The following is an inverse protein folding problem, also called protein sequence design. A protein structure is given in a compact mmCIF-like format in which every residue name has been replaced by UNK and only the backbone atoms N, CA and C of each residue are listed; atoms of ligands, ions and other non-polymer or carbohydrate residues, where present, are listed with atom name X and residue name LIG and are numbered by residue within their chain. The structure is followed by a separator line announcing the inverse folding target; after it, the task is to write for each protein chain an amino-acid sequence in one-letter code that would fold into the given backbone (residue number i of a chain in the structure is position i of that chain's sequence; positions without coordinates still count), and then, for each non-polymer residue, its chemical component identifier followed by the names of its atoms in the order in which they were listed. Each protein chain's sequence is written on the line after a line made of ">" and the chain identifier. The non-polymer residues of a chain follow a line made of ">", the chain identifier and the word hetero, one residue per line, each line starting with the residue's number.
data_IF_005215417730
#
_entry.id   IF_005215417730
#
_cell.length_a   1.000
_cell.length_b   1.000
_cell.length_c   1.000
_cell.angle_alpha   90.00
_cell.angle_beta   90.00
_cell.angle_gamma   90.00
#
_symmetry.space_group_name_H-M   'P 1'
#
loop_
_entity.id
_entity.type
_entity.pdbx_description
1 polymer ?
#
# COMPACT_ATOMS: atom_id res chain seq x y z
N UNK A 1 -2.43 19.05 -29.52
CA UNK A 1 -1.25 19.77 -29.48
C UNK A 1 -1.15 19.67 -27.98
N UNK A 2 -0.23 18.78 -27.48
CA UNK A 2 0.72 18.56 -26.88
C UNK A 2 1.25 19.68 -25.77
N UNK A 3 1.01 19.48 -24.41
CA UNK A 3 1.53 20.56 -23.40
C UNK A 3 1.57 19.53 -21.80
N UNK A 4 1.66 18.61 -21.68
CA UNK A 4 1.74 17.13 -20.75
C UNK A 4 3.08 17.02 -20.97
N UNK A 5 3.91 17.01 -21.12
CA UNK A 5 5.28 16.06 -21.34
C UNK A 5 6.60 16.75 -20.95
N UNK A 6 7.39 17.40 -19.86
CA UNK A 6 8.47 18.22 -19.81
C UNK A 6 8.91 18.48 -17.91
N UNK A 7 8.30 17.63 -17.54
CA UNK A 7 8.76 17.94 -16.19
C UNK A 7 8.18 17.04 -14.92
N UNK A 8 8.79 15.90 -15.80
CA UNK A 8 8.57 14.41 -14.78
C UNK A 8 10.11 13.97 -14.79
N UNK A 9 10.11 13.95 -13.41
CA UNK A 9 11.41 13.40 -12.88
C UNK A 9 12.03 12.11 -13.68
N UNK A 10 13.38 11.75 -14.21
CA UNK A 10 13.48 10.42 -14.93
C UNK A 10 12.78 9.62 -13.99
N UNK A 11 12.81 7.96 -13.74
CA UNK A 11 12.73 6.82 -13.10
C UNK A 11 13.52 6.72 -12.03
N UNK A 12 14.99 6.89 -12.55
CA UNK A 12 16.39 6.68 -11.50
C UNK A 12 16.77 7.85 -10.93
N UNK A 13 15.95 9.01 -11.02
CA UNK A 13 16.34 10.27 -10.66
C UNK A 13 16.49 10.56 -8.96
N UNK A 14 16.94 10.15 -8.36
CA UNK A 14 16.39 10.73 -6.91
C UNK A 14 16.90 12.06 -6.07
N UNK A 15 15.85 12.57 -5.94
CA UNK A 15 15.78 13.97 -5.82
C UNK A 15 16.56 14.36 -4.22
N UNK A 16 18.04 14.74 -3.80
CA UNK A 16 18.25 14.97 -2.80
C UNK A 16 17.57 15.44 -1.74
N UNK A 17 16.67 14.83 -0.62
CA UNK A 17 16.49 16.11 0.32
C UNK A 17 14.93 15.41 0.94
N UNK A 18 14.49 14.46 -0.16
CA UNK A 18 12.90 13.94 0.05
C UNK A 18 13.40 12.71 1.28
N UNK A 19 12.66 13.02 2.87
CA UNK A 19 12.46 12.48 3.64
C UNK A 19 11.67 11.25 3.60
N UNK A 20 12.23 10.35 2.16
CA UNK A 20 11.00 9.02 1.93
C UNK A 20 10.87 7.86 3.09
N UNK A 21 10.76 8.20 4.09
CA UNK A 21 10.93 7.49 5.70
C UNK A 21 11.73 6.36 5.70
N UNK A 22 11.68 5.07 5.43
CA UNK A 22 11.82 3.76 5.42
C UNK A 22 11.96 3.07 4.46
N UNK A 23 12.32 3.94 3.25
CA UNK A 23 12.74 3.37 1.83
C UNK A 23 13.91 2.91 1.31
N UNK A 24 15.47 3.66 2.02
CA UNK A 24 16.34 3.20 2.09
C UNK A 24 16.44 1.50 3.27
N UNK A 25 15.72 1.44 4.07
CA UNK A 25 15.30 0.23 4.55
C UNK A 25 14.83 -0.85 3.68
N UNK A 26 13.37 -0.62 2.93
CA UNK A 26 12.84 -1.54 1.90
C UNK A 26 14.41 -1.91 1.06
N UNK A 27 14.82 -0.94 0.34
CA UNK A 27 15.99 -0.90 -0.57
C UNK A 27 16.80 -2.66 -0.04
N UNK A 28 17.38 -2.66 1.26
CA UNK A 28 18.44 -3.24 1.50
C UNK A 28 16.91 -4.83 1.92
N UNK A 29 16.25 -4.85 2.14
CA UNK A 29 15.39 -6.28 2.30
C UNK A 29 14.94 -6.68 0.78
N UNK A 30 14.31 -5.71 -0.53
CA UNK A 30 13.58 -5.98 -1.27
C UNK A 30 13.73 -7.29 -1.97
N UNK A 31 14.96 -7.98 -1.88
CA UNK A 31 15.44 -9.50 -3.24
C UNK A 31 14.85 -10.34 -1.84
N UNK A 32 14.30 -10.27 -0.70
CA UNK A 32 13.95 -11.30 0.25
C UNK A 32 12.35 -11.09 0.95
N UNK A 33 11.77 -9.68 0.41
CA UNK A 33 10.69 -8.83 0.87
C UNK A 33 9.15 -10.06 0.72
N UNK A 34 9.35 -10.30 -0.51
CA UNK A 34 8.24 -11.45 -1.08
C UNK A 34 8.34 -12.58 0.04
N UNK A 35 9.28 -13.20 -0.23
CA UNK A 35 9.34 -14.72 0.46
C UNK A 35 9.35 -14.60 2.27
N UNK A 36 10.02 -13.48 2.82
CA UNK A 36 9.39 -12.93 4.29
C UNK A 36 7.94 -12.54 4.03
N UNK A 37 7.05 -11.95 3.49
CA UNK A 37 6.00 -11.72 3.89
C UNK A 37 4.87 -13.15 3.58
N UNK A 38 5.56 -13.60 2.66
CA UNK A 38 4.77 -14.73 2.59
C UNK A 38 4.99 -15.73 3.49
N UNK A 39 5.98 -16.44 4.33
CA UNK A 39 6.70 -17.42 5.24
C UNK A 39 5.63 -16.31 6.56
N UNK A 40 5.91 -15.06 6.69
CA UNK A 40 4.86 -14.26 7.69
C UNK A 40 3.80 -14.66 7.89
N UNK A 41 3.22 -14.38 6.96
CA UNK A 41 1.40 -14.56 6.48
C UNK A 41 1.03 -16.25 6.42
N UNK A 42 1.77 -16.85 6.34
CA UNK A 42 1.34 -18.26 5.78
C UNK A 42 1.17 -18.65 4.38
N UNK A 43 1.37 -17.28 3.79
CA UNK A 43 0.93 -17.33 2.06
C UNK A 43 -0.49 -16.55 2.75
N UNK A 44 -1.39 -15.60 3.56
CA UNK A 44 -2.74 -15.57 3.44
C UNK A 44 -2.49 -13.86 3.06
N UNK A 45 -1.13 -13.55 3.29
CA UNK A 45 -1.31 -12.02 2.05
C UNK A 45 -1.91 -11.97 0.51
N UNK A 46 -2.00 -12.81 -0.23
CA UNK A 46 -2.70 -13.28 -1.07
C UNK A 46 -3.99 -12.86 -1.34
N UNK A 47 -4.52 -13.47 -0.06
CA UNK A 47 -6.04 -13.81 0.17
C UNK A 47 -6.37 -11.84 0.40
N UNK A 48 -5.67 -11.28 1.02
CA UNK A 48 -5.82 -9.57 1.99
C UNK A 48 -5.57 -9.22 0.94
N UNK A 49 -5.31 -8.81 0.10
CA UNK A 49 -5.10 -8.07 -1.23
C UNK A 49 -6.14 -8.14 -2.18
N UNK A 50 -5.88 -9.28 -2.62
CA UNK A 50 -7.42 -10.12 -3.15
C UNK A 50 -9.22 -8.97 -2.93
N UNK A 51 -9.07 -9.29 -1.30
CA UNK A 51 -10.14 -8.61 -0.88
C UNK A 51 -10.04 -7.54 -0.73
N UNK A 52 -8.77 -6.41 -0.56
CA UNK A 52 -8.60 -4.86 -0.72
C UNK A 52 -8.91 -4.65 -2.80
N UNK A 53 -8.54 -5.57 -3.29
CA UNK A 53 -8.57 -5.08 -4.72
C UNK A 53 -10.32 -5.04 -5.21
N UNK A 54 -11.32 -6.21 -4.65
CA UNK A 54 -12.25 -6.19 -4.62
C UNK A 54 -13.30 -5.30 -4.35
N UNK A 55 -12.40 -4.58 -2.89
CA UNK A 55 -13.37 -3.62 -2.51
C UNK A 55 -13.43 -2.07 -3.11
N UNK A 56 -12.23 -2.05 -3.97
CA UNK A 56 -12.16 -0.93 -4.85
C UNK A 56 -13.48 -1.29 -5.97
N UNK A 57 -14.61 -1.98 -5.97
CA UNK A 57 -15.28 -2.14 -7.41
C UNK A 57 -15.32 -1.70 -8.28
N UNK A 58 -14.12 -1.48 -8.88
CA UNK A 58 -13.41 -1.30 -10.01
C UNK A 58 -14.36 -0.99 -11.29
N UNK A 59 -14.58 -0.39 -12.19
CA UNK A 59 -15.41 -0.01 -13.27
C UNK A 59 -14.68 -0.50 -14.71
N UNK A 60 -15.19 -1.23 -15.56
CA UNK A 60 -14.59 -1.45 -16.92
C UNK A 60 -13.10 -0.31 -17.25
N UNK A 61 -12.19 -1.21 -17.88
CA UNK A 61 -11.45 0.00 -18.33
C UNK A 61 -10.56 0.73 -16.95
N UNK A 62 -10.59 0.68 -15.81
CA UNK A 62 -10.45 1.28 -14.89
C UNK A 62 -9.21 1.80 -14.79
N UNK A 63 -8.65 3.23 -14.39
CA UNK A 63 -6.91 3.69 -13.65
C UNK A 63 -6.71 3.50 -12.54
N UNK A 64 -6.09 2.70 -12.40
CA UNK A 64 -5.66 2.49 -10.23
C UNK A 64 -4.51 2.94 -10.30
N UNK A 65 -4.05 3.73 -9.00
CA UNK A 65 -3.03 4.52 -8.56
C UNK A 65 -2.89 2.98 -7.34
N UNK A 66 -1.83 2.19 -7.44
CA UNK A 66 -1.34 1.99 -6.62
C UNK A 66 0.08 2.26 -5.40
N UNK A 67 -0.14 2.83 -4.42
CA UNK A 67 1.25 3.45 -3.73
C UNK A 67 1.70 2.60 -2.57
N UNK A 68 2.87 3.12 -2.58
CA UNK A 68 3.62 2.19 -1.94
C UNK A 68 3.69 0.45 -2.45
N UNK A 69 3.74 0.43 -3.86
CA UNK A 69 3.56 -0.68 -4.29
C UNK A 69 4.46 -1.48 -4.51
N UNK A 70 5.52 -1.25 -3.88
CA UNK A 70 6.88 -2.42 -3.81
C UNK A 70 6.91 -3.03 -5.41
N UNK A 71 6.98 -4.53 -4.51
CA UNK A 71 6.94 -5.51 -5.56
C UNK A 71 6.23 -5.80 -6.73
N UNK A 72 5.10 -4.79 -6.49
CA UNK A 72 3.73 -5.04 -7.94
C UNK A 72 3.00 -5.77 -7.36
N UNK A 73 2.80 -6.69 -6.31
CA UNK A 73 1.94 -7.90 -5.58
C UNK A 73 0.44 -7.25 -6.09
N UNK A 74 0.21 -5.65 -5.87
CA UNK A 74 -1.51 -5.67 -5.45
C UNK A 74 -1.54 -4.94 -7.12
N UNK A 75 -0.73 -4.49 -7.48
CA UNK A 75 -1.00 -3.98 -8.96
C UNK A 75 -1.24 -5.27 -9.90
N UNK A 76 -0.46 -6.11 -9.56
CA UNK A 76 -0.71 -7.57 -10.58
C UNK A 76 -2.01 -8.27 -10.16
N UNK A 77 -2.12 -8.39 -8.62
CA UNK A 77 -3.45 -8.58 -8.70
C UNK A 77 -4.89 -7.93 -8.56
N UNK A 78 -4.66 -6.92 -9.35
CA UNK A 78 -5.69 -6.14 -10.35
C UNK A 78 -5.76 -5.99 -11.41
N UNK A 79 -4.75 -6.42 -12.01
CA UNK A 79 -4.77 -6.75 -13.30
C UNK A 79 -5.11 -8.42 -13.49
N UNK A 80 -5.12 -9.04 -12.43
CA UNK A 80 -5.79 -10.05 -12.88
C UNK A 80 -7.17 -10.77 -12.69
N UNK A 81 -7.58 -9.53 -11.22
CA UNK A 81 -9.27 -9.22 -11.56
C UNK A 81 -9.60 -8.06 -12.53
N UNK A 82 -9.29 -7.70 -13.10
CA UNK A 82 -9.68 -6.52 -14.00
C UNK A 82 -8.58 -6.56 -15.21
N UNK A 83 -8.54 -7.43 -16.52
CA UNK A 83 -7.41 -7.81 -17.38
C UNK A 83 -7.25 -6.11 -17.93
N UNK A 84 -8.70 -5.63 -18.26
CA UNK A 84 -8.82 -4.04 -18.81
C UNK A 84 -8.45 -2.70 -18.18
N UNK A 85 -7.68 -3.26 -16.84
CA UNK A 85 -7.45 -2.10 -16.24
C UNK A 85 -5.95 -1.64 -16.42
N UNK A 86 -6.02 0.06 -16.10
CA UNK A 86 -4.48 0.66 -16.36
C UNK A 86 -3.66 0.80 -14.92
N UNK A 87 -2.86 -0.06 -14.51
CA UNK A 87 -2.45 0.39 -13.37
C UNK A 87 -1.33 0.92 -13.26
N UNK A 88 -1.11 2.48 -12.33
CA UNK A 88 -0.02 3.03 -11.83
C UNK A 88 0.83 3.00 -11.24
N UNK A 89 1.83 1.88 -10.64
CA UNK A 89 2.12 1.94 -9.22
C UNK A 89 3.33 3.05 -8.93
N UNK A 90 2.99 3.42 -7.47
CA UNK A 90 4.57 4.73 -7.00
C UNK A 90 5.02 3.76 -6.04
N UNK A 91 6.34 3.74 -6.04
CA UNK A 91 7.24 3.50 -4.93
C UNK A 91 8.39 4.30 -4.72
N UNK A 92 8.69 4.59 -3.07
CA UNK A 92 10.29 5.63 -2.96
C UNK A 92 11.27 4.70 -2.89
N UNK A 93 11.50 3.08 -3.07
CA UNK A 93 12.20 2.20 -3.32
C UNK A 93 12.60 2.02 -4.73
N UNK A 94 13.97 2.14 -5.38
CA UNK A 94 14.32 1.92 -6.40
C UNK A 94 14.23 0.40 -6.35
N UNK A 95 14.56 -0.36 -5.55
CA UNK A 95 15.31 -1.82 -5.89
C UNK A 95 13.73 -2.76 -5.90
N UNK A 96 12.83 -1.92 -4.84
CA UNK A 96 11.17 -2.35 -5.00
C UNK A 96 10.70 -2.77 -6.72
N UNK A 97 10.84 -1.24 -7.02
CA UNK A 97 10.65 -0.93 -8.27
C UNK A 97 11.10 -1.80 -9.32
N UNK A 98 12.44 -2.14 -9.45
CA UNK A 98 13.10 -2.93 -9.85
C UNK A 98 12.43 -4.43 -9.90
N UNK A 99 12.55 -4.79 -8.95
CA UNK A 99 11.78 -5.96 -8.55
C UNK A 99 10.23 -6.26 -9.10
N UNK A 100 9.60 -5.27 -8.56
CA UNK A 100 8.38 -5.04 -9.48
C UNK A 100 7.78 -5.33 -10.88
N UNK A 101 8.88 -4.47 -11.76
CA UNK A 101 8.80 -4.20 -13.17
C UNK A 101 9.39 -5.20 -14.00
N UNK A 102 10.37 -6.38 -13.14
CA UNK A 102 11.02 -7.77 -13.66
C UNK A 102 9.73 -8.92 -13.42
N UNK A 103 8.48 -8.50 -12.56
CA UNK A 103 7.13 -9.37 -11.91
C UNK A 103 6.08 -8.54 -12.73
N UNK A 104 6.28 -7.48 -13.03
CA UNK A 104 4.86 -7.21 -14.55
C UNK A 104 5.65 -7.53 -16.15
N UNK A 105 6.60 -7.53 -16.13
CA UNK A 105 7.23 -8.15 -17.17
C UNK A 105 6.72 -9.89 -17.25
N UNK A 106 7.20 -10.57 -16.46
CA UNK A 106 7.08 -11.53 -16.62
C UNK A 106 5.68 -12.30 -16.48
N UNK A 107 4.75 -11.46 -15.92
CA UNK A 107 3.32 -11.33 -16.33
C UNK A 107 2.57 -11.25 -17.12
N UNK A 108 3.69 -10.67 -18.14
CA UNK A 108 3.20 -9.80 -19.54
C UNK A 108 2.35 -9.06 -19.57
N UNK A 109 2.69 -8.06 -18.66
CA UNK A 109 1.21 -7.11 -18.18
C UNK A 109 1.94 -4.92 -18.45
N UNK A 110 3.45 -5.00 -19.36
CA UNK A 110 3.97 -3.83 -19.12
C UNK A 110 2.96 -3.16 -20.27
N UNK A 111 2.28 -3.31 -20.97
CA UNK A 111 0.87 -2.30 -21.88
C UNK A 111 0.48 -2.03 -20.76
N UNK A 112 0.07 -2.30 -19.32
CA UNK A 112 -1.43 -2.35 -18.71
C UNK A 112 -0.71 -2.02 -17.00
N UNK A 113 0.65 -1.91 -16.94
CA UNK A 113 1.04 -1.42 -15.50
C UNK A 113 2.30 -1.11 -15.72
N UNK A 114 2.31 0.18 -15.22
CA UNK A 114 3.26 1.17 -15.32
C UNK A 114 4.10 1.50 -13.73
N UNK A 115 5.09 1.59 -13.66
CA UNK A 115 6.22 1.35 -12.52
C UNK A 115 7.31 2.30 -11.94
N UNK A 116 6.52 3.91 -10.74
CA UNK A 116 7.55 5.17 -11.04
C UNK A 116 7.45 5.16 -9.85
N UNK A 117 9.12 5.89 -9.43
CA UNK A 117 9.63 6.61 -8.82
C UNK A 117 8.70 7.63 -7.81
N UNK A 118 8.02 7.86 -6.89
CA UNK A 118 7.22 8.88 -5.95
C UNK A 118 6.82 8.53 -4.39
N UNK A 119 6.35 9.63 -3.94
CA UNK A 119 5.84 10.02 -2.79
C UNK A 119 4.41 9.99 -2.85
N UNK A 120 3.84 9.02 -1.74
CA UNK A 120 2.23 9.11 -1.66
C UNK A 120 1.82 10.29 -1.06
N UNK A 121 2.75 11.12 -0.19
CA UNK A 121 2.89 12.70 0.54
C UNK A 121 2.47 13.83 -0.94
N UNK A 122 2.98 13.55 -1.86
CA UNK A 122 2.95 14.53 -2.66
C UNK A 122 2.93 14.13 -4.56
N UNK A 123 1.55 13.44 -4.62
CA UNK A 123 0.90 12.74 -6.10
C UNK A 123 1.31 14.14 -7.05
N UNK A 124 1.83 13.68 -8.48
CA UNK A 124 1.79 14.75 -9.65
C UNK A 124 0.96 14.25 -10.42
N UNK A 125 -0.44 14.26 -10.05
CA UNK A 125 -1.30 13.43 -10.77
C UNK A 125 -2.91 14.92 -10.66
N UNK A 126 -3.77 15.14 -11.51
CA UNK A 126 -4.18 16.01 -11.30
C UNK A 126 -5.65 15.30 -10.27
N UNK A 127 -6.75 16.32 -9.53
CA UNK A 127 -7.74 15.53 -8.97
C UNK A 127 -8.80 14.94 -9.78
N UNK A 128 -9.76 13.98 -9.32
CA UNK A 128 -9.92 12.90 -9.85
C UNK A 128 -9.67 12.58 -10.89
N UNK A 129 -9.00 11.57 -10.60
CA UNK A 129 -7.53 10.74 -12.07
C UNK A 129 -8.29 9.51 -12.22
N UNK A 130 -8.37 8.91 -10.97
CA UNK A 130 -8.04 7.62 -10.81
C UNK A 130 -9.79 7.15 -10.43
N UNK A 131 -10.10 5.62 -10.57
CA UNK A 131 -10.97 4.85 -10.21
C UNK A 131 -11.13 4.27 -9.09
N UNK A 132 -9.75 4.32 -8.98
CA UNK A 132 -9.60 3.23 -7.44
C UNK A 132 -8.01 3.70 -7.16
N UNK A 133 -7.82 3.98 -5.88
CA UNK A 133 -6.18 4.18 -4.96
C UNK A 133 -6.43 3.10 -4.35
N UNK A 134 -5.25 2.13 -3.89
CA UNK A 134 -4.96 1.41 -2.68
C UNK A 134 -3.67 2.03 -2.53
N UNK A 135 -3.42 1.31 -1.18
CA UNK A 135 -1.58 1.25 -0.57
C UNK A 135 -2.34 0.19 0.24
N UNK A 136 -1.09 -0.93 0.24
CA UNK A 136 -1.19 -2.16 1.12
C UNK A 136 0.23 -2.16 2.10
N UNK A 137 0.09 -1.85 3.30
CA UNK A 137 1.25 -2.87 4.24
C UNK A 137 2.39 -1.50 3.98
N UNK A 138 1.80 -0.78 3.45
CA UNK A 138 2.25 0.69 3.36
C UNK A 138 2.02 1.91 4.01
N UNK A 139 1.00 1.99 4.41
CA UNK A 139 0.68 3.17 4.57
C UNK A 139 1.36 3.89 6.63
N UNK A 140 1.80 3.17 7.04
CA UNK A 140 2.13 2.61 8.09
C UNK A 140 3.69 3.38 7.92
N UNK A 141 4.69 3.34 7.38
CA UNK A 141 5.65 3.94 6.83
C UNK A 141 5.91 5.21 6.39
N UNK A 142 4.49 5.81 5.90
CA UNK A 142 4.65 7.44 4.88
C UNK A 142 4.59 8.14 6.91
N UNK A 143 5.33 9.10 6.46
CA UNK A 143 5.91 10.00 7.55
C UNK A 143 4.86 11.02 7.67
N UNK A 144 4.21 11.75 6.77
CA UNK A 144 2.88 12.28 7.17
C UNK A 144 1.83 11.67 6.23
N UNK A 145 1.43 10.84 7.45
CA UNK A 145 -0.02 9.78 7.02
C UNK A 145 -0.56 10.97 6.13
N UNK A 146 -1.26 12.19 7.35
CA UNK A 146 -2.48 12.60 7.09
C UNK A 146 -2.40 13.51 5.26
N UNK A 147 -1.25 13.64 5.28
CA UNK A 147 -1.20 14.42 3.55
C UNK A 147 -1.11 13.64 2.58
N UNK A 148 -0.90 12.09 3.08
CA UNK A 148 -1.10 10.95 2.09
C UNK A 148 -2.42 10.87 2.03
N UNK A 149 -3.05 10.51 3.08
CA UNK A 149 -4.89 10.66 2.94
C UNK A 149 -5.43 11.73 2.07
N UNK A 150 -5.08 12.63 2.22
CA UNK A 150 -5.90 13.87 1.34
C UNK A 150 -5.27 13.73 -0.06
N UNK A 151 -3.78 13.05 -0.17
CA UNK A 151 -3.65 13.07 -1.54
C UNK A 151 -4.52 12.00 -2.39
N UNK A 152 -4.52 10.55 -1.84
CA UNK A 152 -5.27 9.95 -2.01
C UNK A 152 -6.84 10.51 -2.23
N UNK A 153 -7.68 11.00 -1.49
CA UNK A 153 -9.06 11.91 -1.24
C UNK A 153 -8.81 12.34 -2.51
N UNK A 154 -8.05 13.80 -2.72
CA UNK A 154 -7.56 14.26 -3.53
C UNK A 154 -7.62 14.19 -5.59
N UNK A 155 -6.81 12.72 -5.47
CA UNK A 155 -6.80 12.43 -6.69
C UNK A 155 -7.84 10.95 -7.09
N UNK A 156 -8.58 10.47 -6.43
CA UNK A 156 -9.71 9.62 -6.60
C UNK A 156 -10.72 10.59 -7.10
N UNK A 157 -11.49 9.18 -8.05
CA UNK A 157 -13.02 10.44 -8.83
C UNK A 157 -14.01 10.02 -7.40
N UNK A 158 -14.74 10.78 -8.08
CA UNK A 158 -15.98 10.87 -6.86
C UNK A 158 -16.62 9.91 -6.63
N UNK A 159 -16.85 8.74 -8.13
CA UNK A 159 -17.44 7.48 -7.83
C UNK A 159 -16.74 6.61 -7.28
N UNK A 160 -14.93 6.77 -7.02
CA UNK A 160 -13.70 6.35 -6.95
C UNK A 160 -13.78 5.57 -5.58
N UNK A 161 -12.86 4.58 -5.55
CA UNK A 161 -12.77 4.19 -3.83
C UNK A 161 -11.16 3.90 -3.51
N UNK A 162 -11.01 4.38 -2.31
CA UNK A 162 -9.75 3.98 -1.49
C UNK A 162 -9.57 3.12 -1.00
N UNK A 163 -8.52 1.68 -1.24
CA UNK A 163 -8.38 0.53 -0.38
C UNK A 163 -6.97 0.32 0.52
N UNK A 164 -7.36 0.23 1.79
CA UNK A 164 -6.30 0.68 2.65
C UNK A 164 -6.14 -0.70 3.21
N UNK A 165 -5.15 -1.29 3.42
CA UNK A 165 -4.75 -2.77 3.37
C UNK A 165 -3.58 -2.64 4.41
N UNK A 166 -3.94 -2.91 6.11
CA UNK A 166 -2.39 -2.74 6.94
C UNK A 166 -2.29 -3.42 8.20
N UNK A 167 -1.30 -4.32 8.46
CA UNK A 167 -0.69 -4.71 9.81
C UNK A 167 -1.31 -4.04 10.87
N UNK A 168 -1.53 -4.54 11.59
CA UNK A 168 -2.00 -3.72 13.02
C UNK A 168 -1.39 -4.78 13.86
N UNK A 169 -1.22 -4.11 15.89
CA UNK A 169 -1.60 -5.12 16.65
C UNK A 169 -2.94 -5.38 16.87
N UNK A 170 -3.25 -6.81 16.77
CA UNK A 170 -4.55 -7.36 17.53
C UNK A 170 -5.05 -6.88 18.78
N UNK A 171 -6.12 -6.54 19.27
CA UNK A 171 -6.87 -5.67 20.59
C UNK A 171 -7.53 -6.60 20.85
N UNK A 172 -8.75 -6.81 19.80
CA UNK A 172 -9.81 -7.63 20.35
C UNK A 172 -9.56 -8.95 19.97
N UNK A 173 -10.58 -9.61 20.77
CA UNK A 173 -11.17 -11.17 19.70
C UNK A 173 -10.58 -12.29 21.23
N UNK A 174 -11.21 -13.40 20.60
CA UNK A 174 -11.24 -14.54 21.93
C UNK A 174 -9.78 -14.78 21.19
N UNK A 175 -9.36 -14.47 20.13
CA UNK A 175 -7.33 -15.23 19.70
C UNK A 175 -6.78 -13.98 19.83
N UNK A 176 -7.26 -12.93 20.33
CA UNK A 176 -6.60 -11.94 20.07
C UNK A 176 -5.00 -12.21 21.41
N UNK A 177 -5.02 -12.62 21.99
CA UNK A 177 -3.69 -12.99 22.84
C UNK A 177 -3.11 -14.02 22.57
N UNK A 178 -3.61 -14.85 21.75
CA UNK A 178 -2.45 -15.90 21.27
C UNK A 178 -2.24 -15.51 19.57
N UNK A 179 -2.74 -14.80 19.16
CA UNK A 179 -2.17 -13.85 17.71
C UNK A 179 -1.23 -12.99 18.42
N UNK A 180 -1.02 -12.36 19.07
CA UNK A 180 -0.17 -11.17 19.86
C UNK A 180 1.02 -12.07 20.36
N UNK A 181 0.89 -12.86 20.97
CA UNK A 181 1.99 -14.02 21.09
C UNK A 181 2.81 -14.98 20.15
N UNK A 182 2.18 -14.96 18.99
CA UNK A 182 2.19 -15.57 17.81
C UNK A 182 3.62 -13.95 17.56
N UNK A 183 2.86 -12.84 16.79
CA UNK A 183 3.10 -11.83 16.69
C UNK A 183 4.42 -11.10 17.09
N UNK A 184 4.73 -11.12 18.12
CA UNK A 184 5.69 -11.10 19.28
C UNK A 184 6.62 -12.23 19.76
N UNK A 185 6.50 -13.22 20.01
CA UNK A 185 7.29 -14.52 19.66
C UNK A 185 7.62 -15.09 18.16
N UNK A 186 7.00 -15.54 17.36
CA UNK A 186 6.95 -16.40 16.34
C UNK A 186 7.93 -15.06 15.24
N UNK A 187 6.98 -14.15 14.96
CA UNK A 187 7.45 -13.52 13.99
C UNK A 187 9.02 -13.20 14.11
N UNK A 188 9.41 -12.80 15.36
CA UNK A 188 10.80 -12.23 15.37
C UNK A 188 11.93 -13.28 15.65
N UNK A 189 11.15 -14.33 15.69
CA UNK A 189 12.67 -15.86 16.05
C UNK A 189 12.70 -16.04 14.27
N UNK A 190 11.60 -16.10 13.62
CA UNK A 190 11.28 -16.88 11.84
C UNK A 190 12.43 -15.44 10.88
N UNK A 191 11.76 -13.89 11.72
CA UNK A 191 12.81 -13.09 11.23
C UNK A 191 14.64 -12.60 11.76
N UNK A 192 14.70 -12.74 12.54
CA UNK A 192 15.91 -12.77 13.06
C UNK A 192 17.07 -13.96 12.10
N UNK A 193 16.55 -15.16 12.12
CA UNK A 193 16.80 -15.88 10.96
C UNK A 193 17.05 -15.51 9.83
N UNK A 194 16.30 -14.94 9.14
CA UNK A 194 16.23 -14.83 7.51
C UNK A 194 16.87 -13.18 7.46
N UNK A 195 16.40 -12.55 8.30
CA UNK A 195 16.83 -11.33 7.48
C UNK A 195 17.60 -9.95 8.62
N UNK A 196 17.89 -10.57 9.90
CA UNK A 196 18.40 -9.40 10.76
C UNK A 196 17.36 -9.04 12.11
N UNK A 197 17.71 -8.70 13.44
CA UNK A 197 16.84 -8.02 14.09
C UNK A 197 16.49 -6.69 13.92
N UNK A 198 17.60 -6.10 12.91
CA UNK A 198 16.85 -4.24 13.28
C UNK A 198 15.08 -4.23 12.64
N UNK A 199 15.24 -5.29 11.75
CA UNK A 199 13.99 -4.66 10.34
C UNK A 199 12.74 -5.54 10.94
N UNK A 200 12.95 -6.53 11.88
CA UNK A 200 11.91 -6.86 12.53
C UNK A 200 11.30 -6.23 13.77
N UNK A 201 12.46 -5.19 14.84
CA UNK A 201 11.92 -4.58 15.55
C UNK A 201 11.41 -3.18 15.13
N UNK A 202 11.77 -2.72 14.01
CA UNK A 202 10.73 -1.47 13.01
C UNK A 202 9.22 -2.49 12.82
N UNK A 203 9.28 -2.83 12.45
CA UNK A 203 8.18 -4.03 12.03
C UNK A 203 6.98 -3.86 12.94
N UNK A 204 7.61 -4.61 14.38
CA UNK A 204 6.76 -4.38 15.68
C UNK A 204 6.66 -2.77 16.22
N UNK A 205 7.26 -2.10 16.24
CA UNK A 205 7.19 -0.77 16.63
C UNK A 205 6.64 -0.15 15.57
N UNK A 206 6.63 -0.12 14.38
CA UNK A 206 5.48 0.42 13.14
C UNK A 206 4.00 -0.22 13.60
N UNK A 207 4.20 -1.29 13.88
CA UNK A 207 2.37 -2.13 13.91
C UNK A 207 1.78 -1.37 15.56
N UNK A 208 2.88 -1.60 16.43
CA UNK A 208 2.26 -0.83 17.87
C UNK A 208 1.81 0.40 17.63
N UNK A 209 2.63 1.74 16.85
CA UNK A 209 2.58 2.76 16.61
C UNK A 209 1.37 3.42 15.29
N UNK A 210 0.87 2.38 15.14
CA UNK A 210 0.02 2.50 14.21
C UNK A 210 -1.77 2.19 14.63
N UNK A 211 -2.46 4.03 14.87
CA UNK A 211 -3.74 4.14 15.30
C UNK A 211 -4.57 2.88 15.05
N UNK A 212 -5.61 2.55 16.21
CA UNK A 212 -6.69 1.63 16.51
C UNK A 212 -7.66 1.83 15.24
N UNK A 213 -8.26 1.23 14.54
CA UNK A 213 -9.24 1.01 13.99
C UNK A 213 -9.54 2.00 13.38
N UNK A 214 -10.69 2.38 14.73
CA UNK A 214 -11.58 3.93 14.39
C UNK A 214 -10.80 4.99 14.75
N UNK A 215 -9.73 5.30 15.35
CA UNK A 215 -8.91 6.49 15.09
C UNK A 215 -8.17 6.55 13.83
N UNK A 216 -7.96 5.21 13.02
CA UNK A 216 -7.34 5.49 11.68
C UNK A 216 -8.85 6.13 10.72
N UNK A 217 -10.19 5.63 10.76
CA UNK A 217 -11.22 5.45 10.34
C UNK A 217 -11.62 6.82 10.46
N UNK A 218 -11.20 7.72 11.53
CA UNK A 218 -11.44 8.94 11.92
C UNK A 218 -10.45 10.21 11.16
N UNK A 219 -9.00 9.87 11.00
CA UNK A 219 -8.16 10.21 10.53
C UNK A 219 -8.33 10.22 9.01
N UNK A 220 -8.85 9.14 8.41
CA UNK A 220 -9.33 9.32 7.17
C UNK A 220 -10.86 10.52 6.65
N UNK A 221 -11.65 10.34 7.93
CA UNK A 221 -12.26 11.68 7.64
C UNK A 221 -11.72 12.68 7.55
N UNK A 222 -10.61 13.20 8.56
CA UNK A 222 -10.25 14.58 8.70
C UNK A 222 -9.36 14.74 7.21
N UNK A 223 -9.35 13.78 6.42
CA UNK A 223 -8.33 13.82 5.07
C UNK A 223 -9.02 13.85 4.10
N UNK A 224 -10.61 14.09 4.41
CA UNK A 224 -11.75 14.30 3.26
C UNK A 224 -11.67 13.05 2.60
N UNK A 225 -11.63 11.79 3.19
CA UNK A 225 -11.89 10.04 3.19
C UNK A 225 -13.06 9.63 4.04
N UNK A 226 -13.95 9.46 3.23
CA UNK A 226 -15.70 9.08 4.04
C UNK A 226 -14.88 7.52 4.11
N UNK A 227 -15.24 7.05 5.40
CA UNK A 227 -14.98 5.52 5.65
C UNK A 227 -16.23 4.64 4.79
N UNK A 228 -16.55 3.59 3.93
CA UNK A 228 -17.18 3.09 4.09
C UNK A 228 -17.28 1.65 4.76
N UNK A 229 -16.43 0.81 4.89
CA UNK A 229 -15.89 -0.22 5.43
C UNK A 229 -14.25 -0.26 6.37
N UNK A 230 -14.41 -0.67 7.58
CA UNK A 230 -13.52 -1.12 8.52
C UNK A 230 -13.82 -2.67 8.82
N UNK A 231 -12.54 -3.25 8.38
CA UNK A 231 -12.74 -4.47 8.34
C UNK A 231 -11.72 -5.24 9.28
N UNK A 232 -11.80 -5.90 9.89
CA UNK A 232 -10.42 -6.51 10.74
C UNK A 232 -10.59 -7.94 10.29
N UNK A 233 -9.44 -8.53 9.55
CA UNK A 233 -8.72 -9.53 8.72
C UNK A 233 -7.91 -10.68 9.81
N UNK A 234 -7.79 -11.60 9.73
CA UNK A 234 -7.29 -13.03 10.24
C UNK A 234 -7.21 -12.81 11.90
N UNK A 235 -8.74 -11.96 12.62
CA UNK A 235 -7.87 -12.04 14.03
C UNK A 235 -7.80 -10.46 14.43
N UNK A 236 -7.93 -9.83 13.16
CA UNK A 236 -7.17 -8.24 14.00
C UNK A 236 -6.10 -7.63 13.81
N UNK A 237 -4.82 -8.95 13.31
CA UNK A 237 -3.81 -8.95 12.49
C UNK A 237 -3.34 -7.87 11.15
N UNK A 238 -4.68 -7.55 10.61
CA UNK A 238 -4.72 -6.78 9.48
C UNK A 238 -6.06 -6.48 9.61
N UNK A 239 -5.89 -4.89 8.63
CA UNK A 239 -7.31 -4.36 9.01
C UNK A 239 -7.71 -3.97 7.46
N UNK A 240 -8.43 -4.03 6.78
CA UNK A 240 -8.93 -3.27 5.27
C UNK A 240 -9.81 -2.07 5.59
N UNK A 241 -9.74 -1.44 5.48
CA UNK A 241 -10.11 0.24 5.22
C UNK A 241 -10.83 0.79 3.49
N UNK A 242 -11.96 1.06 3.70
CA UNK A 242 -12.45 1.16 2.52
C UNK A 242 -13.05 2.63 2.47
N UNK A 243 -12.81 3.15 1.68
CA UNK A 243 -12.98 4.98 1.55
C UNK A 243 -13.97 5.42 0.27
N UNK A 244 -14.87 6.75 0.45
CA UNK A 244 -14.10 7.59 -0.67
C UNK A 244 -14.50 8.79 -0.16
N UNK A 245 -14.00 9.57 -1.85
CA UNK A 245 -14.03 11.11 -1.24
C UNK A 245 -15.39 11.42 -0.65
N UNK A 246 -15.04 12.45 0.75
CA UNK A 246 -16.01 12.97 1.26
C UNK A 246 -16.91 14.09 -0.44
N UNK A 247 -17.70 14.13 0.15
CA UNK A 247 -19.10 15.54 -0.57
C UNK A 247 -18.00 16.60 -0.82
N UNK A 248 -17.05 17.08 0.46
CA UNK A 248 -16.76 18.48 0.35
C UNK A 248 -15.27 18.60 0.15
N UNK A 249 -14.33 17.48 -0.47
CA UNK A 249 -13.31 17.32 -1.43
C UNK A 249 -13.24 18.26 -2.41
N UNK A 250 -13.06 19.41 -2.64
CA UNK A 250 -12.63 20.31 -3.83
C UNK A 250 -11.51 20.47 -3.86
#
# INVERSE_FOLDING_TARGET
>A
MSALGEDRPHPDEVLPGTAFGSGAMFDRIAARYDTLNRILSLGVDRRWRRLAVRALALPPAARVLDLVTGTADVALEVLRQHPDARVLGLDPSLQMLAIGRRKVRRAGHERSAELLFGDAQDLPYADRSFDGVTIAFGIRNVPDRARALAEMARVTKREGRVAILELMEPREGFLAPLARSFVRSLVPRVGALLSGAPEYRYLQRSMAAFPAPDAFAEAMRRAGLEPLETRPLTQGVVCLFVARPGRGAA
#
